data_IF_530386730567
#
_entry.id   IF_530386730567
#
_cell.length_a   1.000
_cell.length_b   1.000
_cell.length_c   1.000
_cell.angle_alpha   90.00
_cell.angle_beta   90.00
_cell.angle_gamma   90.00
#
_symmetry.space_group_name_H-M   'P 1'
#
loop_
_entity.id
_entity.type
_entity.pdbx_description
1 polymer ?
#
# COMPACT_ATOMS: atom_id res chain seq x y z
N UNK A 1 114.12 73.11 -46.36
CA UNK A 1 113.60 71.80 -46.28
C UNK A 1 112.69 71.77 -45.81
N UNK A 2 111.65 70.92 -46.59
CA UNK A 2 110.57 69.59 -46.19
C UNK A 2 109.92 69.49 -47.30
N UNK A 3 110.35 69.05 -48.32
CA UNK A 3 109.37 68.49 -49.38
C UNK A 3 108.55 66.91 -48.60
N UNK A 4 107.33 66.92 -48.66
CA UNK A 4 106.53 66.11 -47.58
C UNK A 4 105.41 65.79 -48.95
N UNK A 5 105.79 65.10 -49.94
CA UNK A 5 104.81 64.81 -51.13
C UNK A 5 103.10 64.32 -50.63
N UNK A 6 102.61 65.69 -51.28
CA UNK A 6 100.80 65.55 -50.99
C UNK A 6 100.85 65.02 -52.30
N UNK A 7 100.63 63.39 -52.26
CA UNK A 7 100.14 62.91 -53.40
C UNK A 7 98.79 62.21 -53.93
N UNK A 8 97.86 63.32 -54.77
CA UNK A 8 96.74 63.97 -55.00
C UNK A 8 95.84 62.51 -54.64
N UNK A 9 96.52 61.32 -55.31
CA UNK A 9 95.86 59.61 -55.41
C UNK A 9 95.63 59.49 -54.20
N UNK A 10 96.33 59.69 -52.89
CA UNK A 10 95.92 59.31 -51.75
C UNK A 10 94.56 60.26 -50.75
N UNK A 11 95.06 61.63 -51.34
CA UNK A 11 93.42 62.12 -50.87
C UNK A 11 92.29 61.64 -51.31
N UNK A 12 92.19 61.64 -52.43
CA UNK A 12 91.23 61.23 -53.35
C UNK A 12 90.67 59.59 -52.99
N UNK A 13 91.80 58.81 -52.57
CA UNK A 13 91.21 57.37 -52.30
C UNK A 13 90.97 57.59 -51.35
N UNK A 14 91.33 57.87 -50.21
CA UNK A 14 90.52 58.87 -48.64
C UNK A 14 89.57 59.20 -48.61
N UNK A 15 89.18 59.88 -49.53
CA UNK A 15 87.59 60.68 -49.64
C UNK A 15 86.82 59.72 -49.99
N UNK A 16 87.38 58.74 -51.39
CA UNK A 16 86.20 58.25 -51.75
C UNK A 16 85.73 56.86 -51.15
N UNK A 17 86.85 56.28 -49.98
CA UNK A 17 86.55 55.45 -49.04
C UNK A 17 86.08 55.48 -47.86
N UNK A 18 86.06 57.27 -47.70
CA UNK A 18 85.15 57.73 -46.51
C UNK A 18 84.24 57.99 -46.94
N UNK A 19 83.75 58.33 -47.98
CA UNK A 19 82.36 58.54 -48.41
C UNK A 19 81.65 57.37 -48.85
N UNK A 20 82.49 56.07 -49.55
CA UNK A 20 81.41 54.97 -49.72
C UNK A 20 81.31 53.94 -48.46
N UNK A 21 82.26 54.28 -47.93
CA UNK A 21 81.81 53.46 -45.97
C UNK A 21 81.18 53.98 -45.66
N UNK A 22 80.63 55.31 -45.82
CA UNK A 22 79.68 56.30 -45.26
C UNK A 22 78.28 56.49 -45.68
N UNK A 23 78.29 55.94 -47.08
CA UNK A 23 77.03 55.82 -47.93
C UNK A 23 76.80 54.48 -47.56
N UNK A 24 77.76 53.55 -47.97
CA UNK A 24 77.36 52.31 -47.88
C UNK A 24 76.91 51.79 -46.48
N UNK A 25 76.94 52.34 -45.23
CA UNK A 25 76.80 51.84 -44.12
C UNK A 25 75.43 52.75 -43.96
N UNK A 26 75.59 53.17 -44.19
CA UNK A 26 74.24 54.35 -44.13
C UNK A 26 72.67 53.35 -44.73
N UNK A 27 73.04 53.09 -45.73
CA UNK A 27 72.28 52.54 -46.59
C UNK A 27 71.52 51.24 -46.21
N UNK A 28 72.84 50.28 -45.73
CA UNK A 28 72.89 48.80 -45.22
C UNK A 28 72.03 49.54 -44.25
N UNK A 29 72.36 50.07 -43.02
CA UNK A 29 72.10 50.27 -41.81
C UNK A 29 70.71 50.60 -41.79
N UNK A 30 69.88 51.76 -42.57
CA UNK A 30 68.80 52.13 -42.66
C UNK A 30 67.48 51.36 -43.47
N UNK A 31 68.35 50.65 -44.63
CA UNK A 31 67.49 49.53 -45.64
C UNK A 31 67.60 48.11 -44.15
N UNK A 32 68.47 47.41 -43.79
CA UNK A 32 68.35 46.38 -42.85
C UNK A 32 67.11 46.96 -41.95
N UNK A 33 67.78 48.15 -41.05
CA UNK A 33 66.59 48.31 -39.77
C UNK A 33 65.16 48.41 -40.61
N UNK A 34 65.01 48.95 -41.23
CA UNK A 34 63.52 49.44 -41.83
C UNK A 34 63.06 48.36 -42.18
N UNK A 35 63.35 46.97 -43.01
CA UNK A 35 62.95 45.95 -44.01
C UNK A 35 62.82 45.44 -42.75
N UNK A 36 64.23 44.70 -41.79
CA UNK A 36 63.85 43.94 -40.76
C UNK A 36 62.59 43.92 -40.15
N UNK A 37 62.59 45.72 -39.82
CA UNK A 37 61.12 46.27 -38.90
C UNK A 37 60.10 46.01 -39.36
N UNK A 38 59.90 46.55 -40.35
CA UNK A 38 58.50 45.94 -41.16
C UNK A 38 58.62 44.61 -41.06
N UNK A 39 59.10 43.93 -41.50
CA UNK A 39 58.66 42.52 -41.98
C UNK A 39 58.33 41.84 -40.40
N UNK A 40 59.54 42.29 -39.62
CA UNK A 40 58.85 41.23 -38.39
C UNK A 40 58.10 41.83 -37.34
N UNK A 41 57.67 43.07 -37.59
CA UNK A 41 56.99 43.37 -36.88
C UNK A 41 55.16 43.12 -37.54
N UNK A 42 55.26 43.36 -38.94
CA UNK A 42 54.41 42.80 -39.65
C UNK A 42 53.82 41.54 -39.89
N UNK A 43 54.90 40.47 -39.96
CA UNK A 43 54.96 39.12 -39.82
C UNK A 43 54.37 38.98 -38.03
N UNK A 44 55.05 39.19 -37.17
CA UNK A 44 54.60 38.67 -36.07
C UNK A 44 53.47 39.02 -35.28
N UNK A 45 52.80 40.16 -35.94
CA UNK A 45 51.62 40.87 -35.61
C UNK A 45 50.43 40.14 -36.33
N UNK A 46 50.88 39.92 -37.76
CA UNK A 46 49.96 39.07 -38.49
C UNK A 46 49.50 37.87 -37.85
N UNK A 47 51.14 37.34 -37.50
CA UNK A 47 50.62 35.70 -36.91
C UNK A 47 50.14 35.68 -35.43
N UNK A 48 50.52 36.54 -34.78
CA UNK A 48 49.98 36.46 -33.37
C UNK A 48 48.48 37.07 -33.92
N UNK A 49 47.85 38.19 -34.34
CA UNK A 49 46.59 38.63 -34.61
C UNK A 49 45.80 37.37 -34.87
N UNK A 50 46.09 36.43 -36.14
CA UNK A 50 45.52 35.78 -36.94
C UNK A 50 45.56 34.66 -36.05
N UNK A 51 46.45 33.76 -35.24
CA UNK A 51 46.08 32.54 -34.24
C UNK A 51 45.19 33.10 -32.73
N UNK A 52 45.71 33.90 -32.26
CA UNK A 52 44.80 34.35 -31.09
C UNK A 52 43.16 34.63 -31.78
N UNK A 53 43.13 35.64 -32.95
CA UNK A 53 41.71 35.60 -33.42
C UNK A 53 41.06 34.26 -33.72
N UNK A 54 41.78 33.43 -34.77
CA UNK A 54 41.29 32.46 -35.45
C UNK A 54 40.40 31.04 -33.83
N UNK A 55 41.76 30.73 -32.83
CA UNK A 55 41.97 29.97 -31.74
C UNK A 55 40.79 30.56 -31.00
N UNK A 56 41.10 31.65 -30.65
CA UNK A 56 39.79 32.87 -29.41
C UNK A 56 38.70 32.09 -29.95
N UNK A 57 38.24 32.88 -31.78
CA UNK A 57 37.13 32.96 -32.27
C UNK A 57 36.87 31.14 -32.23
N UNK A 58 36.86 30.54 -32.54
CA UNK A 58 36.86 29.19 -32.85
C UNK A 58 36.54 28.73 -31.48
N UNK A 59 37.21 28.72 -30.18
CA UNK A 59 37.24 27.84 -29.38
C UNK A 59 35.99 28.48 -28.51
N UNK A 60 35.45 29.86 -28.64
CA UNK A 60 34.68 30.17 -28.06
C UNK A 60 33.37 30.19 -28.72
N UNK A 61 33.40 30.24 -30.00
CA UNK A 61 32.03 30.09 -30.79
C UNK A 61 31.58 28.15 -30.65
N UNK A 62 32.68 27.62 -30.40
CA UNK A 62 32.28 25.83 -30.05
C UNK A 62 32.23 25.48 -28.90
N UNK A 63 33.09 25.79 -28.10
CA UNK A 63 33.15 25.46 -26.84
C UNK A 63 31.90 26.00 -26.01
N UNK A 64 32.11 27.33 -25.81
CA UNK A 64 30.76 28.12 -25.32
C UNK A 64 29.12 27.35 -25.49
N UNK A 65 28.53 27.34 -26.82
CA UNK A 65 27.38 26.69 -27.45
C UNK A 65 27.50 25.10 -26.82
N UNK A 66 28.32 24.71 -27.01
CA UNK A 66 28.17 22.83 -26.56
C UNK A 66 28.22 22.80 -24.97
N UNK A 67 28.92 24.04 -24.32
CA UNK A 67 28.93 23.62 -22.71
C UNK A 67 27.56 23.61 -22.01
N UNK A 68 27.20 25.07 -22.75
CA UNK A 68 25.95 25.76 -22.21
C UNK A 68 24.94 24.73 -22.74
N UNK A 69 24.81 24.26 -23.62
CA UNK A 69 23.74 23.32 -24.40
C UNK A 69 23.96 21.73 -23.93
N UNK A 70 25.18 21.52 -23.76
CA UNK A 70 25.25 20.41 -22.63
C UNK A 70 24.56 20.18 -20.94
N UNK A 71 25.39 21.87 -20.68
CA UNK A 71 25.06 21.26 -18.94
C UNK A 71 23.59 22.22 -18.98
N UNK A 72 23.10 22.63 -19.77
CA UNK A 72 21.28 23.15 -19.49
C UNK A 72 20.92 21.92 -19.55
N UNK A 73 20.60 21.42 -20.90
CA UNK A 73 20.28 20.36 -21.51
C UNK A 73 20.27 19.19 -20.08
N UNK A 74 21.29 18.86 -19.80
CA UNK A 74 21.62 18.08 -18.59
C UNK A 74 21.14 18.43 -17.69
N UNK A 75 21.12 19.32 -17.13
CA UNK A 75 20.48 20.06 -15.99
C UNK A 75 19.13 19.78 -15.94
N UNK A 76 18.62 20.89 -16.28
CA UNK A 76 16.86 21.20 -16.50
C UNK A 76 16.45 19.70 -17.18
N UNK A 77 17.11 18.88 -18.00
CA UNK A 77 16.65 17.51 -18.21
C UNK A 77 15.61 16.90 -17.31
N UNK A 78 17.69 16.71 -16.65
CA UNK A 78 17.40 15.46 -15.47
C UNK A 78 16.44 16.28 -14.16
N UNK A 79 16.43 17.55 -13.85
CA UNK A 79 15.36 17.89 -12.68
C UNK A 79 14.26 18.22 -12.67
N UNK A 80 13.68 18.58 -14.18
CA UNK A 80 12.27 18.67 -14.88
C UNK A 80 11.93 16.79 -14.96
N UNK A 81 12.64 15.93 -15.18
CA UNK A 81 12.72 14.78 -15.28
C UNK A 81 12.12 14.11 -14.05
N UNK A 82 13.33 14.37 -12.98
CA UNK A 82 13.19 13.98 -11.72
C UNK A 82 12.07 14.72 -10.99
N UNK A 83 12.16 15.50 -10.53
CA UNK A 83 10.99 16.42 -9.84
C UNK A 83 9.30 16.08 -10.50
N UNK A 84 9.52 15.73 -12.02
CA UNK A 84 7.92 16.06 -12.30
C UNK A 84 7.60 14.39 -11.96
N UNK A 85 8.53 14.18 -12.71
CA UNK A 85 8.08 11.52 -12.14
C UNK A 85 7.98 11.81 -10.98
N UNK A 86 8.67 12.42 -9.78
CA UNK A 86 8.74 12.52 -8.31
C UNK A 86 7.29 12.84 -7.98
N UNK A 87 7.19 14.06 -8.10
CA UNK A 87 5.68 14.65 -7.59
C UNK A 87 4.42 14.12 -8.26
N UNK A 88 4.30 14.04 -9.64
CA UNK A 88 3.42 12.91 -10.29
C UNK A 88 3.35 11.64 -9.26
N UNK A 89 4.09 11.10 -9.30
CA UNK A 89 4.13 9.37 -8.58
C UNK A 89 3.95 9.82 -7.35
N UNK A 90 3.99 10.63 -6.10
CA UNK A 90 3.40 10.63 -5.22
C UNK A 90 2.07 11.09 -4.82
N UNK A 91 1.91 12.35 -5.87
CA UNK A 91 0.60 13.10 -5.50
C UNK A 91 -0.55 12.00 -6.13
N UNK A 92 -0.14 11.26 -7.44
CA UNK A 92 -1.32 10.84 -7.92
C UNK A 92 -1.42 9.17 -6.88
N UNK A 93 -0.04 8.76 -6.68
CA UNK A 93 -0.16 7.28 -5.97
C UNK A 93 -0.72 7.44 -4.53
N UNK A 94 -0.62 8.24 -4.19
CA UNK A 94 -1.38 8.76 -2.79
C UNK A 94 -2.33 9.06 -2.97
N UNK A 95 -2.92 9.99 -4.13
CA UNK A 95 -4.59 10.39 -4.04
C UNK A 95 -5.19 8.72 -4.03
N UNK A 96 -4.62 8.04 -5.63
CA UNK A 96 -5.39 6.74 -5.64
C UNK A 96 -5.24 6.03 -4.18
N UNK A 97 -4.36 6.18 -3.80
CA UNK A 97 -4.16 5.09 -2.55
C UNK A 97 -5.23 5.59 -1.74
N UNK A 98 -5.26 6.79 -0.82
CA UNK A 98 -6.27 7.51 -0.26
C UNK A 98 -7.85 7.09 -0.63
N UNK A 99 -7.87 7.07 -1.73
CA UNK A 99 -9.46 7.06 -2.40
C UNK A 99 -9.64 5.75 -2.47
N UNK A 100 -8.81 4.84 -2.65
CA UNK A 100 -9.62 3.23 -3.05
C UNK A 100 -9.31 3.13 -1.39
N UNK A 101 -8.57 3.15 -0.37
CA UNK A 101 -8.85 3.03 0.85
C UNK A 101 -9.98 3.61 2.06
N UNK A 102 -10.06 4.92 1.01
CA UNK A 102 -11.54 5.70 2.11
C UNK A 102 -12.79 4.78 1.23
N UNK A 103 -12.85 4.35 -0.13
CA UNK A 103 -13.62 3.46 -0.55
C UNK A 103 -13.69 2.30 -0.10
N UNK A 104 -12.64 1.37 0.15
CA UNK A 104 -13.47 0.11 0.63
C UNK A 104 -13.74 0.35 2.14
N UNK A 105 -13.64 1.33 2.63
CA UNK A 105 -12.96 1.41 4.45
C UNK A 105 -14.96 2.02 4.66
N UNK A 106 -15.89 2.74 3.79
CA UNK A 106 -16.83 3.73 3.37
C UNK A 106 -17.96 3.07 3.00
N UNK A 107 -17.65 1.97 2.01
CA UNK A 107 -18.51 1.66 1.63
C UNK A 107 -18.55 -0.03 1.42
N UNK A 108 -17.76 -0.46 1.06
CA UNK A 108 -17.36 -2.01 1.10
C UNK A 108 -17.68 -2.82 2.74
N UNK A 109 -16.85 -2.51 3.62
CA UNK A 109 -16.81 -2.70 4.97
C UNK A 109 -18.13 -2.37 5.98
N UNK A 110 -18.74 -1.33 5.82
CA UNK A 110 -20.07 -1.44 6.31
C UNK A 110 -20.99 -2.11 5.76
N UNK A 111 -21.08 -2.29 4.16
CA UNK A 111 -21.67 -2.90 3.81
C UNK A 111 -21.56 -5.16 4.20
N UNK A 112 -20.03 -5.16 4.17
CA UNK A 112 -20.18 -6.65 4.31
C UNK A 112 -20.45 -7.05 5.86
N UNK A 113 -20.10 -6.15 6.68
CA UNK A 113 -20.64 -6.06 8.41
C UNK A 113 -21.74 -6.24 8.23
N UNK A 114 -22.68 -5.23 8.11
CA UNK A 114 -24.57 -5.55 7.74
C UNK A 114 -24.65 -6.82 7.09
N UNK A 115 -24.56 -7.02 6.04
CA UNK A 115 -24.96 -7.81 5.17
C UNK A 115 -24.41 -9.49 5.47
N UNK A 116 -23.44 -9.88 6.03
CA UNK A 116 -23.29 -11.23 6.89
C UNK A 116 -23.78 -11.03 7.61
N UNK A 117 -23.97 -10.72 9.05
CA UNK A 117 -24.98 -10.86 10.08
C UNK A 117 -26.40 -11.28 10.11
N UNK A 118 -26.65 -9.65 9.46
CA UNK A 118 -28.22 -9.92 8.53
C UNK A 118 -28.61 -11.20 8.25
N UNK A 119 -27.77 -12.42 7.19
CA UNK A 119 -27.84 -13.17 6.24
C UNK A 119 -27.65 -14.50 7.05
N UNK A 120 -26.74 -14.30 8.33
CA UNK A 120 -26.44 -15.54 9.10
C UNK A 120 -27.80 -15.71 10.10
N UNK A 121 -28.43 -14.28 10.39
CA UNK A 121 -29.59 -14.42 11.41
C UNK A 121 -30.80 -14.84 10.54
N UNK A 122 -30.59 -14.55 9.45
CA UNK A 122 -32.23 -15.09 8.41
C UNK A 122 -32.22 -16.34 8.30
N UNK A 123 -31.02 -16.94 7.83
CA UNK A 123 -30.67 -18.95 7.60
C UNK A 123 -30.81 -18.99 9.35
N UNK A 124 -30.37 -18.81 10.31
CA UNK A 124 -30.64 -19.15 11.69
C UNK A 124 -32.35 -19.01 12.11
N UNK A 125 -32.72 -17.93 11.48
CA UNK A 125 -34.77 -17.84 12.17
C UNK A 125 -35.22 -19.05 11.14
N UNK A 126 -34.56 -19.26 10.08
CA UNK A 126 -35.49 -19.52 9.04
C UNK A 126 -35.22 -21.41 9.63
N UNK A 127 -34.08 -21.52 9.52
CA UNK A 127 -33.81 -23.50 10.01
C UNK A 127 -34.82 -23.07 11.54
N UNK A 128 -34.59 -22.52 12.34
CA UNK A 128 -35.50 -22.23 13.81
C UNK A 128 -36.88 -22.75 13.56
N UNK A 129 -37.50 -21.90 12.75
CA UNK A 129 -39.32 -21.79 12.40
C UNK A 129 -39.30 -22.96 11.68
N UNK A 130 -38.43 -23.14 10.67
CA UNK A 130 -38.89 -24.66 9.98
C UNK A 130 -39.19 -26.17 10.66
N UNK A 131 -37.65 -26.06 11.66
CA UNK A 131 -37.64 -27.15 12.70
C UNK A 131 -38.77 -27.51 13.66
N UNK A 132 -38.96 -25.95 14.41
CA UNK A 132 -40.23 -26.22 15.38
C UNK A 132 -41.22 -26.31 14.89
N UNK A 133 -41.41 -26.36 13.86
CA UNK A 133 -43.16 -26.03 13.04
C UNK A 133 -42.58 -27.53 12.68
N UNK A 134 -41.88 -28.30 12.26
CA UNK A 134 -41.92 -29.74 11.70
C UNK A 134 -41.87 -30.37 13.17
N UNK A 135 -41.32 -29.87 13.97
CA UNK A 135 -41.07 -30.75 15.29
C UNK A 135 -42.25 -30.39 16.30
N UNK A 136 -42.98 -29.32 16.09
CA UNK A 136 -44.56 -28.98 17.07
C UNK A 136 -45.40 -29.58 16.42
N UNK A 137 -45.64 -29.80 14.76
CA UNK A 137 -46.30 -30.78 13.97
C UNK A 137 -46.71 -31.62 14.60
N UNK A 138 -45.55 -32.53 13.96
CA UNK A 138 -45.00 -33.53 13.96
C UNK A 138 -45.10 -34.20 15.28
N UNK A 139 -44.85 -34.18 16.17
CA UNK A 139 -44.82 -34.33 17.86
C UNK A 139 -46.58 -34.25 18.49
N UNK A 140 -46.61 -33.21 18.02
CA UNK A 140 -48.02 -32.80 19.03
C UNK A 140 -49.20 -33.20 18.01
N UNK A 141 -48.99 -33.42 16.85
CA UNK A 141 -50.02 -34.69 16.20
C UNK A 141 -50.07 -36.00 16.47
N UNK A 142 -48.48 -36.90 16.37
CA UNK A 142 -48.87 -37.73 16.79
C UNK A 142 -48.97 -37.97 18.35
N UNK A 143 -48.35 -37.12 19.57
CA UNK A 143 -49.10 -37.09 20.82
C UNK A 143 -50.23 -37.30 20.73
N UNK A 144 -50.89 -36.15 20.10
CA UNK A 144 -52.73 -36.09 19.94
C UNK A 144 -53.82 -37.00 19.72
N UNK A 145 -52.59 -37.91 18.25
CA UNK A 145 -53.52 -38.64 17.57
C UNK A 145 -53.47 -40.48 17.77
N UNK A 146 -51.85 -40.50 18.36
CA UNK A 146 -51.71 -41.80 18.71
C UNK A 146 -51.28 -42.12 20.30
N UNK A 147 -51.06 -41.58 20.94
CA UNK A 147 -50.37 -41.96 22.47
C UNK A 147 -51.18 -41.39 23.25
N UNK A 148 -52.40 -40.39 23.00
CA UNK A 148 -53.63 -39.68 24.18
C UNK A 148 -54.48 -40.89 24.01
N UNK A 149 -54.83 -41.46 22.42
CA UNK A 149 -55.68 -42.21 22.52
C UNK A 149 -55.58 -43.70 22.72
N UNK A 150 -54.00 -44.46 22.81
CA UNK A 150 -53.96 -45.05 23.14
C UNK A 150 -53.78 -45.35 24.49
N UNK A 151 -53.00 -44.32 25.12
CA UNK A 151 -53.50 -44.28 26.96
C UNK A 151 -54.50 -44.27 27.17
N UNK A 152 -55.85 -43.01 26.88
CA UNK A 152 -56.88 -43.45 27.38
C UNK A 152 -57.30 -44.43 26.63
N UNK A 153 -57.22 -45.50 25.92
CA UNK A 153 -58.20 -46.32 25.67
C UNK A 153 -57.50 -47.86 26.32
N UNK A 154 -55.78 -47.66 26.15
CA UNK A 154 -55.54 -49.51 27.04
C UNK A 154 -55.61 -49.16 28.62
N UNK A 155 -55.29 -48.09 29.24
CA UNK A 155 -54.87 -47.82 30.22
C UNK A 155 -56.77 -47.76 31.20
N UNK A 156 -57.25 -47.11 30.14
CA UNK A 156 -58.50 -46.59 30.69
C UNK A 156 -59.23 -47.54 31.12
N UNK A 157 -59.07 -48.99 29.50
CA UNK A 157 -59.96 -50.17 29.62
C UNK A 157 -59.38 -51.04 30.75
N UNK A 158 -57.96 -50.74 30.70
CA UNK A 158 -57.45 -52.03 32.16
C UNK A 158 -58.25 -51.52 33.29
N UNK A 159 -58.23 -50.63 34.11
CA UNK A 159 -58.57 -49.52 35.19
C UNK A 159 -59.97 -50.10 34.95
N UNK A 160 -60.23 -49.69 34.06
CA UNK A 160 -62.01 -50.35 34.38
C UNK A 160 -62.48 -51.89 34.15
N UNK A 161 -61.41 -52.60 33.25
CA UNK A 161 -61.85 -53.92 33.44
C UNK A 161 -61.22 -54.74 34.22
N UNK A 162 -60.38 -54.31 35.04
CA UNK A 162 -59.37 -54.97 35.80
C UNK A 162 -59.16 -54.12 37.57
N UNK A 163 -59.20 -53.03 37.47
CA UNK A 163 -58.84 -52.83 38.88
C UNK A 163 -59.99 -52.34 39.53
N UNK A 164 -61.03 -51.40 38.90
CA UNK A 164 -62.58 -51.48 39.58
C UNK A 164 -63.38 -52.59 40.06
N UNK A 165 -63.61 -53.50 39.54
CA UNK A 165 -64.20 -54.40 39.82
C UNK A 165 -63.38 -55.65 40.53
N UNK A 166 -62.27 -55.36 40.52
CA UNK A 166 -61.18 -56.44 41.97
C UNK A 166 -61.26 -55.43 43.45
N UNK A 167 -61.26 -54.17 43.66
CA UNK A 167 -61.47 -52.95 44.09
C UNK A 167 -62.69 -53.53 44.68
N UNK A 168 -64.06 -53.14 43.97
CA UNK A 168 -65.02 -53.28 43.91
C UNK A 168 -65.98 -54.69 44.74
N UNK A 169 -65.66 -55.83 44.12
CA UNK A 169 -66.04 -56.94 44.34
C UNK A 169 -65.01 -57.55 45.89
N UNK A 170 -63.61 -57.65 45.67
CA UNK A 170 -62.71 -57.99 46.68
C UNK A 170 -62.12 -57.24 47.95
N UNK A 171 -62.20 -56.38 47.85
CA UNK A 171 -62.03 -55.20 49.19
C UNK A 171 -63.76 -55.31 49.55
N UNK A 172 -64.17 -54.81 48.76
CA UNK A 172 -65.77 -54.77 49.33
C UNK A 172 -66.20 -56.19 49.95
N UNK A 173 -65.62 -57.22 49.57
CA UNK A 173 -66.04 -59.10 49.96
C UNK A 173 -65.08 -58.64 51.57
N UNK A 174 -64.05 -58.98 51.33
CA UNK A 174 -63.42 -58.73 52.34
C UNK A 174 -63.81 -57.68 53.66
N UNK A 175 -63.74 -56.67 53.60
CA UNK A 175 -64.48 -55.72 54.28
C UNK A 175 -65.35 -55.91 55.02
N UNK A 176 -66.64 -56.90 53.88
CA UNK A 176 -68.23 -57.15 54.44
C UNK A 176 -68.18 -58.30 55.57
N UNK A 177 -67.06 -59.32 54.82
CA UNK A 177 -66.77 -60.84 55.42
C UNK A 177 -65.92 -60.91 56.52
N UNK A 178 -65.22 -60.22 56.67
CA UNK A 178 -64.03 -60.64 57.91
C UNK A 178 -63.80 -58.95 58.72
N UNK A 179 -63.64 -57.99 58.06
CA UNK A 179 -63.73 -56.60 58.97
C UNK A 179 -64.70 -56.43 59.74
N UNK A 180 -65.83 -56.20 59.54
CA UNK A 180 -66.94 -55.76 59.64
C UNK A 180 -67.26 -57.26 61.40
N UNK A 181 -67.82 -58.34 60.84
CA UNK A 181 -67.95 -59.14 61.50
C UNK A 181 -66.81 -59.46 62.50
N UNK A 182 -65.62 -59.64 62.51
CA UNK A 182 -64.55 -59.33 63.22
C UNK A 182 -64.78 -58.01 64.74
N UNK A 183 -65.22 -56.91 64.12
CA UNK A 183 -65.22 -55.69 64.79
C UNK A 183 -66.33 -55.81 65.82
N UNK A 184 -67.26 -56.32 64.77
CA UNK A 184 -69.31 -56.29 65.71
C UNK A 184 -68.69 -57.64 66.79
N UNK A 185 -68.44 -58.42 67.02
CA UNK A 185 -68.67 -59.90 67.47
C UNK A 185 -67.04 -59.75 68.59
N UNK A 186 -65.84 -59.40 68.55
CA UNK A 186 -64.66 -59.96 68.87
C UNK A 186 -64.19 -58.57 69.65
N UNK A 187 -64.59 -57.59 68.86
CA UNK A 187 -63.98 -56.08 69.79
C UNK A 187 -65.28 -55.37 70.59
N UNK A 188 -66.20 -56.04 70.29
CA UNK A 188 -67.24 -55.48 71.45
C UNK A 188 -67.83 -56.55 72.06
N UNK A 189 -67.71 -57.64 72.26
CA UNK A 189 -67.80 -59.19 73.34
C UNK A 189 -65.83 -58.80 74.44
N UNK A 190 -64.77 -58.33 73.90
CA UNK A 190 -64.14 -57.90 74.23
C UNK A 190 -64.28 -56.55 75.39
N UNK A 191 -64.81 -55.26 74.70
CA UNK A 191 -65.64 -54.28 75.20
C UNK A 191 -66.42 -54.68 76.37
N UNK A 192 -67.23 -55.17 75.70
CA UNK A 192 -68.74 -55.74 76.97
C UNK A 192 -67.97 -56.59 78.05
N UNK A 193 -66.64 -57.73 78.21
CA UNK A 193 -66.49 -58.29 79.37
C UNK A 193 -65.33 -57.29 79.93
N UNK A 194 -64.50 -56.71 79.27
CA UNK A 194 -63.96 -55.43 80.86
C UNK A 194 -65.28 -54.58 81.24
N UNK A 195 -65.80 -54.20 80.54
CA UNK A 195 -67.10 -53.33 80.96
C UNK A 195 -68.08 -54.44 82.12
N UNK A 196 -67.99 -55.57 82.00
CA UNK A 196 -68.72 -56.13 83.31
C UNK A 196 -67.51 -56.90 84.09
N UNK A 197 -66.17 -56.45 84.07
CA UNK A 197 -65.78 -56.97 85.12
C UNK A 197 -65.14 -55.64 86.16
N UNK A 198 -65.62 -54.83 86.57
CA UNK A 198 -65.78 -53.62 87.41
C UNK A 198 -66.99 -53.15 87.75
#
# INVERSE_FOLDING_TARGET
SFVSTYDPKYVLRCFFRSYVRKYVRSFIRTFVRTYVRIYVRSFVLSCIRTYVRTFVRSYVRTYVPTYVRTFVHSYIGMYVRTYVRSFVFSVVGSFIRTFFRSFVRTYIHPFVRSLVPSFCSFVRSFVRTYYRSFVHTYVLSFNHSFVRPYGRTYVGAFVRLFVRPYVRTDIRSFVRLFVRPYVRTDIRSFVRSIVRSY
#
